data_IF_691011936512
#
_entry.id   IF_691011936512
#
_cell.length_a   1.000
_cell.length_b   1.000
_cell.length_c   1.000
_cell.angle_alpha   90.00
_cell.angle_beta   90.00
_cell.angle_gamma   90.00
#
_symmetry.space_group_name_H-M   'P 1'
#
loop_
_entity.id
_entity.type
_entity.pdbx_description
1 polymer ?
#
# COMPACT_ATOMS: atom_id res chain seq x y z
N UNK A 1 -23.22 -8.76 94.65
CA UNK A 1 -23.15 -8.13 93.22
C UNK A 1 -21.60 -8.23 93.03
N UNK A 2 -21.84 -8.92 91.27
CA UNK A 2 -20.77 -9.63 90.48
C UNK A 2 -20.13 -8.67 89.48
N UNK A 3 -19.07 -8.34 89.01
CA UNK A 3 -18.44 -7.98 87.85
C UNK A 3 -17.09 -8.41 87.57
N UNK A 4 -17.23 -9.21 86.27
CA UNK A 4 -16.01 -10.04 86.00
C UNK A 4 -15.31 -9.58 85.24
N UNK A 5 -14.03 -9.45 84.24
CA UNK A 5 -13.39 -8.89 82.99
C UNK A 5 -13.49 -9.66 82.34
N UNK A 6 -14.18 -9.62 81.02
CA UNK A 6 -13.70 -10.20 79.61
C UNK A 6 -12.62 -9.98 78.78
N UNK A 7 -12.00 -11.83 78.54
CA UNK A 7 -10.86 -11.61 77.86
C UNK A 7 -11.29 -11.50 76.02
N UNK A 8 -10.78 -11.31 75.38
CA UNK A 8 -10.68 -11.79 73.79
C UNK A 8 -9.67 -12.80 72.98
N UNK A 9 -10.48 -13.41 72.72
CA UNK A 9 -9.79 -14.18 71.85
C UNK A 9 -9.64 -13.91 70.48
N UNK A 10 -8.30 -14.07 69.67
CA UNK A 10 -7.80 -13.75 68.45
C UNK A 10 -8.39 -15.07 67.68
N UNK A 11 -9.28 -15.63 66.39
CA UNK A 11 -9.29 -16.22 65.21
C UNK A 11 -8.22 -16.08 64.65
N UNK A 12 -7.54 -16.85 64.12
CA UNK A 12 -6.50 -16.71 62.72
C UNK A 12 -7.18 -17.90 61.78
N UNK A 13 -7.71 -17.65 60.63
CA UNK A 13 -8.29 -18.68 59.68
C UNK A 13 -7.40 -18.38 58.50
N UNK A 14 -6.85 -19.98 58.48
CA UNK A 14 -5.55 -20.17 57.22
C UNK A 14 -6.90 -20.00 55.50
N UNK A 15 -6.71 -19.38 54.96
CA UNK A 15 -7.60 -19.97 53.60
C UNK A 15 -6.29 -20.30 52.61
N UNK A 16 -6.37 -21.96 52.38
CA UNK A 16 -6.01 -22.47 51.00
C UNK A 16 -6.12 -21.88 49.78
N UNK A 17 -6.02 -21.40 49.40
CA UNK A 17 -5.69 -20.94 47.86
C UNK A 17 -6.11 -22.35 46.71
N UNK A 18 -6.98 -22.39 46.51
CA UNK A 18 -6.89 -23.69 45.34
C UNK A 18 -6.61 -22.63 44.01
N UNK A 19 -5.09 -22.48 43.52
CA UNK A 19 -5.06 -22.36 42.61
C UNK A 19 -5.35 -23.06 41.12
N UNK A 20 -6.51 -22.63 40.52
CA UNK A 20 -7.01 -23.07 39.51
C UNK A 20 -6.33 -22.45 38.14
N UNK A 21 -5.37 -23.31 37.58
CA UNK A 21 -4.47 -23.10 36.33
C UNK A 21 -5.59 -22.97 35.22
N UNK A 22 -6.03 -21.86 34.95
CA UNK A 22 -6.73 -20.96 33.53
C UNK A 22 -5.85 -21.64 32.68
N UNK A 23 -6.19 -22.88 31.90
CA UNK A 23 -5.71 -23.03 30.83
C UNK A 23 -6.42 -22.30 30.13
N UNK A 24 -5.38 -21.11 29.30
CA UNK A 24 -5.86 -20.63 28.11
C UNK A 24 -6.66 -21.54 27.12
N UNK A 25 -7.94 -21.42 26.57
CA UNK A 25 -8.41 -22.39 25.51
C UNK A 25 -7.74 -21.93 24.45
N UNK A 26 -6.61 -22.94 23.68
CA UNK A 26 -6.30 -22.11 22.36
C UNK A 26 -7.09 -22.18 21.28
N UNK A 27 -7.24 -21.15 21.19
CA UNK A 27 -8.28 -20.33 19.96
C UNK A 27 -7.84 -21.65 18.36
N UNK A 28 -8.91 -22.29 18.11
CA UNK A 28 -8.66 -23.08 16.89
C UNK A 28 -9.64 -22.38 15.26
N UNK A 29 -10.26 -21.17 16.10
CA UNK A 29 -11.29 -20.76 15.13
C UNK A 29 -10.39 -20.20 13.68
N UNK A 30 -10.66 -20.13 12.31
CA UNK A 30 -10.38 -19.99 11.46
C UNK A 30 -11.03 -18.81 10.85
N UNK A 31 -9.87 -17.46 10.53
CA UNK A 31 -10.57 -16.33 10.12
C UNK A 31 -10.57 -15.87 8.84
N UNK A 32 -11.54 -16.27 8.04
CA UNK A 32 -11.79 -15.39 6.41
C UNK A 32 -12.09 -14.32 6.17
N UNK A 33 -11.86 -13.60 5.30
CA UNK A 33 -12.49 -12.34 4.69
C UNK A 33 -13.73 -12.44 4.81
N UNK A 34 -14.32 -13.45 4.34
CA UNK A 34 -15.91 -13.88 4.52
C UNK A 34 -16.22 -13.88 6.04
N UNK A 35 -15.53 -14.54 6.88
CA UNK A 35 -16.24 -14.40 8.30
C UNK A 35 -15.56 -15.68 9.23
N UNK A 36 -15.97 -15.50 10.34
CA UNK A 36 -14.53 -16.95 10.95
C UNK A 36 -15.67 -18.20 10.75
N UNK A 37 -14.89 -19.34 11.09
CA UNK A 37 -15.07 -20.47 11.00
C UNK A 37 -14.88 -20.69 12.25
N UNK A 38 -16.24 -21.31 13.23
CA UNK A 38 -16.17 -21.72 14.55
C UNK A 38 -15.28 -23.26 14.53
N UNK A 39 -14.83 -23.57 15.84
CA UNK A 39 -13.97 -24.91 15.99
C UNK A 39 -15.15 -25.84 16.08
N UNK A 40 -16.19 -25.93 16.66
CA UNK A 40 -17.52 -26.50 16.23
C UNK A 40 -17.53 -26.92 14.61
N UNK A 41 -17.53 -25.99 14.22
CA UNK A 41 -18.30 -26.10 12.64
C UNK A 41 -16.72 -26.65 12.17
N UNK A 42 -15.43 -26.26 12.29
CA UNK A 42 -14.28 -26.81 11.70
C UNK A 42 -14.34 -28.58 12.20
N UNK A 43 -14.66 -28.78 13.45
CA UNK A 43 -14.98 -30.50 13.74
C UNK A 43 -16.20 -31.22 13.05
N UNK A 44 -17.26 -30.44 12.27
CA UNK A 44 -18.58 -31.10 11.73
C UNK A 44 -17.76 -30.94 10.48
N UNK A 45 -17.20 -29.63 9.43
CA UNK A 45 -17.01 -30.17 8.46
C UNK A 45 -16.18 -31.06 8.39
N UNK A 46 -15.18 -30.88 8.68
CA UNK A 46 -13.90 -32.24 8.68
C UNK A 46 -14.13 -33.28 8.57
N UNK A 47 -15.24 -33.81 9.89
CA UNK A 47 -15.40 -35.00 9.99
C UNK A 47 -16.24 -35.28 8.73
N UNK A 48 -17.16 -34.65 8.05
CA UNK A 48 -17.89 -34.89 6.71
C UNK A 48 -16.72 -34.88 5.86
N UNK A 49 -16.08 -34.51 5.82
CA UNK A 49 -14.84 -34.71 4.76
C UNK A 49 -13.86 -35.63 4.88
N UNK A 50 -13.83 -36.40 5.60
CA UNK A 50 -13.25 -37.91 5.80
C UNK A 50 -14.25 -38.99 4.96
N UNK A 51 -15.83 -38.94 4.89
CA UNK A 51 -15.93 -39.63 4.33
C UNK A 51 -16.14 -39.58 2.74
N UNK A 52 -15.44 -38.36 2.01
CA UNK A 52 -15.23 -38.23 0.27
C UNK A 52 -14.57 -39.42 -0.06
N UNK A 53 -14.98 -39.57 -1.20
CA UNK A 53 -14.43 -40.40 -1.86
C UNK A 53 -13.30 -40.63 -2.89
N UNK A 54 -12.91 -39.01 -2.74
CA UNK A 54 -11.88 -38.07 -3.79
C UNK A 54 -12.29 -36.88 -3.30
N UNK A 55 -11.35 -36.09 -3.67
CA UNK A 55 -11.70 -34.42 -3.19
C UNK A 55 -11.81 -33.65 -5.11
N UNK A 56 -12.51 -34.86 -6.28
CA UNK A 56 -12.12 -34.43 -7.05
C UNK A 56 -13.10 -32.91 -7.66
N UNK A 57 -14.38 -32.44 -6.93
CA UNK A 57 -14.95 -30.90 -7.10
C UNK A 57 -13.25 -29.67 -6.22
N UNK A 58 -12.58 -30.67 -5.54
CA UNK A 58 -11.51 -29.47 -5.06
C UNK A 58 -10.06 -29.75 -5.93
N UNK A 59 -10.26 -30.37 -6.81
CA UNK A 59 -8.86 -31.05 -8.03
C UNK A 59 -9.45 -29.91 -8.76
N UNK A 60 -7.88 -29.36 -9.17
CA UNK A 60 -7.58 -28.78 -10.17
C UNK A 60 -6.40 -29.05 -10.76
N UNK A 61 -6.29 -29.66 -12.64
CA UNK A 61 -5.21 -30.11 -12.89
C UNK A 61 -4.94 -31.97 -12.23
N UNK A 62 -3.79 -32.06 -11.37
CA UNK A 62 -3.49 -32.77 -10.77
C UNK A 62 -3.37 -32.92 -9.24
N UNK A 63 -4.06 -31.80 -8.95
CA UNK A 63 -3.90 -31.65 -7.52
C UNK A 63 -4.96 -31.00 -6.68
N UNK A 64 -5.01 -31.34 -5.79
CA UNK A 64 -6.19 -31.19 -4.90
C UNK A 64 -5.85 -29.89 -4.13
N UNK A 65 -6.91 -29.00 -3.47
CA UNK A 65 -6.44 -27.82 -2.71
C UNK A 65 -7.74 -28.39 -1.72
N UNK A 66 -6.92 -27.81 -0.06
CA UNK A 66 -7.65 -28.03 0.85
C UNK A 66 -6.96 -26.90 1.81
N UNK A 67 -7.83 -27.07 3.38
CA UNK A 67 -7.25 -26.42 4.49
C UNK A 67 -6.56 -27.60 5.49
N UNK A 68 -5.44 -27.55 5.69
CA UNK A 68 -4.84 -28.23 6.82
C UNK A 68 -4.65 -27.60 8.12
N UNK A 69 -5.60 -27.47 9.59
CA UNK A 69 -5.24 -27.24 10.88
C UNK A 69 -4.51 -28.16 11.38
N UNK A 70 -3.51 -27.41 12.15
CA UNK A 70 -2.77 -28.16 13.18
C UNK A 70 -2.83 -28.06 14.59
N UNK A 71 -2.47 -28.64 15.44
CA UNK A 71 -2.63 -28.57 17.02
C UNK A 71 -2.04 -27.03 17.75
N UNK A 72 -0.45 -27.02 16.25
CA UNK A 72 0.71 -26.43 16.66
C UNK A 72 0.96 -25.91 15.60
N UNK A 73 2.02 -25.12 15.17
CA UNK A 73 2.72 -24.53 14.23
C UNK A 73 3.54 -25.89 13.75
N UNK A 74 3.52 -26.08 12.71
CA UNK A 74 4.55 -27.33 11.78
C UNK A 74 5.21 -27.29 11.71
N UNK A 75 6.08 -28.01 12.57
CA UNK A 75 7.70 -27.81 12.43
C UNK A 75 8.52 -28.00 10.92
N UNK A 76 10.14 -28.08 10.87
CA UNK A 76 10.16 -29.09 9.84
C UNK A 76 10.41 -29.64 9.52
N UNK A 77 10.63 -31.34 10.71
CA UNK A 77 10.30 -32.54 10.60
C UNK A 77 8.52 -33.00 9.91
N UNK A 78 8.00 -32.13 10.54
CA UNK A 78 6.01 -32.21 10.02
C UNK A 78 5.92 -32.06 8.53
N UNK A 79 6.46 -31.02 8.15
CA UNK A 79 6.28 -30.06 6.63
C UNK A 79 7.64 -31.17 5.77
N UNK A 80 8.66 -31.96 6.15
CA UNK A 80 9.04 -32.39 5.42
C UNK A 80 8.48 -34.53 5.16
N UNK A 81 7.46 -34.61 6.72
CA UNK A 81 6.78 -35.85 6.07
C UNK A 81 5.45 -35.46 5.49
N UNK A 82 5.33 -34.62 5.54
CA UNK A 82 4.30 -34.00 4.27
C UNK A 82 4.29 -33.92 2.98
N UNK A 83 5.41 -33.52 2.77
CA UNK A 83 6.26 -33.36 1.34
C UNK A 83 6.33 -34.77 0.59
N UNK A 84 6.71 -35.70 1.92
CA UNK A 84 7.22 -37.03 1.29
C UNK A 84 5.65 -37.78 0.95
N UNK A 85 4.59 -37.54 1.65
CA UNK A 85 3.76 -37.77 1.41
C UNK A 85 3.20 -36.66 -0.14
N UNK A 86 3.52 -35.92 -0.62
CA UNK A 86 2.50 -35.52 -2.00
C UNK A 86 2.03 -34.23 -1.36
N UNK A 87 2.07 -33.54 -0.06
CA UNK A 87 1.45 -32.50 0.44
C UNK A 87 2.23 -30.96 0.77
N UNK A 88 2.09 -30.45 0.11
CA UNK A 88 2.66 -28.96 0.35
C UNK A 88 2.22 -28.20 0.69
N UNK A 89 2.72 -27.31 2.18
CA UNK A 89 1.69 -26.04 2.56
C UNK A 89 2.02 -24.89 2.07
N UNK A 90 0.87 -23.96 1.23
CA UNK A 90 1.15 -22.91 0.41
C UNK A 90 0.85 -21.43 1.05
N UNK A 91 -0.26 -20.97 2.02
CA UNK A 91 -0.69 -19.85 2.37
C UNK A 91 -1.24 -20.12 3.66
N UNK A 92 -0.79 -19.69 4.81
CA UNK A 92 -1.06 -19.49 5.56
C UNK A 92 -2.39 -18.54 6.24
N UNK A 93 -3.54 -19.33 7.11
CA UNK A 93 -4.32 -18.54 7.84
C UNK A 93 -4.13 -18.85 9.09
N UNK A 94 -4.96 -17.46 9.92
CA UNK A 94 -4.72 -17.54 11.30
C UNK A 94 -5.00 -18.57 12.37
N UNK A 95 -4.40 -19.38 13.24
CA UNK A 95 -4.35 -20.33 14.06
C UNK A 95 -4.47 -21.76 13.84
N UNK A 96 -2.88 -21.86 13.00
CA UNK A 96 -2.22 -22.88 12.76
C UNK A 96 -3.30 -23.58 11.52
N UNK A 97 -4.00 -23.02 10.53
CA UNK A 97 -4.51 -23.23 9.23
C UNK A 97 -3.42 -23.41 8.50
N UNK A 98 -3.25 -23.84 7.62
CA UNK A 98 -2.60 -23.76 6.13
C UNK A 98 -3.57 -24.22 4.95
N UNK A 99 -3.72 -23.64 3.24
CA UNK A 99 -3.78 -23.69 2.44
C UNK A 99 -2.93 -24.69 1.65
N UNK A 100 -3.18 -25.82 1.40
CA UNK A 100 -2.88 -26.91 1.03
C UNK A 100 -2.93 -27.24 -0.21
N UNK A 101 -1.73 -28.37 -0.83
CA UNK A 101 -1.73 -28.88 -2.36
C UNK A 101 -1.50 -30.53 -2.12
N UNK A 102 -2.16 -31.51 -2.73
CA UNK A 102 -1.56 -32.21 -2.39
C UNK A 102 -2.14 -33.28 -3.38
N UNK A 103 -2.28 -34.95 -3.07
CA UNK A 103 -3.01 -35.73 -3.48
C UNK A 103 -4.78 -35.71 -3.81
N UNK A 104 -5.63 -36.24 -5.02
CA UNK A 104 -7.08 -36.18 -4.96
C UNK A 104 -7.33 -37.40 -4.54
N UNK A 105 -6.83 -37.71 -3.08
CA UNK A 105 -7.31 -38.23 -2.34
C UNK A 105 -6.77 -38.62 -0.99
N UNK A 106 -7.44 -38.17 0.02
CA UNK A 106 -6.51 -38.33 1.26
C UNK A 106 -6.89 -39.52 2.12
N UNK A 107 -6.48 -40.54 2.52
CA UNK A 107 -7.24 -41.26 3.50
C UNK A 107 -7.34 -40.48 5.31
N UNK A 108 -8.54 -40.87 5.58
CA UNK A 108 -8.63 -39.86 6.89
C UNK A 108 -7.39 -40.55 7.97
N UNK A 109 -7.08 -39.37 8.79
CA UNK A 109 -5.65 -39.49 9.81
C UNK A 109 -4.79 -39.88 8.72
N UNK A 110 -4.36 -39.83 7.50
CA UNK A 110 -3.03 -40.03 7.00
C UNK A 110 -2.24 -38.94 7.15
N UNK A 111 -2.82 -38.12 7.90
CA UNK A 111 -1.74 -36.78 8.15
C UNK A 111 -1.69 -36.48 9.99
N UNK A 112 -0.64 -36.05 10.70
CA UNK A 112 -0.96 -35.71 11.60
C UNK A 112 -1.05 -34.17 11.81
N UNK A 113 -2.60 -33.72 11.44
CA UNK A 113 -3.30 -32.64 11.36
C UNK A 113 -4.43 -32.51 12.25
N UNK A 114 -4.79 -31.99 12.85
CA UNK A 114 -6.06 -31.61 13.91
C UNK A 114 -7.47 -31.50 13.17
N UNK A 115 -7.14 -30.95 12.04
CA UNK A 115 -8.81 -30.91 11.02
C UNK A 115 -8.25 -30.47 9.06
N UNK A 116 -8.94 -31.06 8.20
CA UNK A 116 -8.77 -31.15 7.07
C UNK A 116 -10.16 -31.05 6.24
N UNK A 117 -10.15 -29.38 6.03
CA UNK A 117 -11.24 -28.92 5.43
C UNK A 117 -11.78 -28.73 3.68
N UNK A 118 -12.28 -28.88 3.17
CA UNK A 118 -12.55 -28.12 2.14
C UNK A 118 -12.33 -26.79 1.71
N UNK A 119 -11.90 -26.36 0.95
CA UNK A 119 -11.98 -24.97 0.55
C UNK A 119 -13.16 -24.54 -0.23
N UNK A 120 -13.90 -24.43 0.81
CA UNK A 120 -15.10 -23.93 -0.08
C UNK A 120 -15.74 -22.27 -0.50
N UNK A 121 -15.96 -22.37 -1.45
CA UNK A 121 -16.39 -21.04 -2.43
C UNK A 121 -16.35 -20.01 -1.39
N UNK A 122 -17.38 -20.10 -0.41
CA UNK A 122 -17.53 -19.12 0.94
C UNK A 122 -16.54 -18.60 0.93
N UNK A 123 -15.16 -19.74 1.77
CA UNK A 123 -13.98 -19.07 2.51
C UNK A 123 -13.30 -17.89 1.49
N UNK A 124 -13.79 -18.09 0.07
CA UNK A 124 -12.86 -17.25 -0.54
C UNK A 124 -13.00 -15.78 -1.13
N UNK A 125 -14.40 -15.80 -0.66
CA UNK A 125 -15.31 -14.25 -0.70
C UNK A 125 -14.28 -13.05 -0.06
N UNK A 126 -13.51 -11.86 -0.68
CA UNK A 126 -13.66 -10.72 0.20
C UNK A 126 -14.47 -10.41 0.77
N UNK A 127 -14.31 -9.28 2.05
CA UNK A 127 -15.46 -8.85 2.89
C UNK A 127 -15.99 -7.96 2.07
N UNK A 128 -16.03 -7.27 1.18
CA UNK A 128 -16.75 -6.07 0.37
C UNK A 128 -17.56 -7.04 -0.68
N UNK A 129 -17.07 -8.03 -1.22
CA UNK A 129 -17.98 -8.84 -2.04
C UNK A 129 -19.41 -9.12 -0.94
N UNK A 130 -18.82 -10.06 0.06
CA UNK A 130 -19.82 -10.49 0.98
C UNK A 130 -20.88 -10.03 1.37
N UNK A 131 -20.27 -8.54 2.00
CA UNK A 131 -21.23 -7.60 2.20
C UNK A 131 -22.46 -7.55 1.24
N UNK A 132 -21.78 -7.40 -0.37
CA UNK A 132 -22.63 -6.28 -1.25
C UNK A 132 -23.83 -8.04 -1.59
N UNK A 133 -23.01 -9.53 -1.26
CA UNK A 133 -24.38 -10.40 -1.70
C UNK A 133 -25.08 -10.51 -0.45
N UNK A 134 -24.88 -10.06 0.49
CA UNK A 134 -25.57 -10.04 1.68
C UNK A 134 -27.42 -8.94 1.33
N UNK A 135 -26.44 -7.71 0.74
CA UNK A 135 -27.14 -6.96 0.88
C UNK A 135 -28.20 -7.15 -0.23
N UNK A 136 -28.18 -7.98 -1.31
CA UNK A 136 -29.14 -8.22 -2.42
C UNK A 136 -28.49 -9.29 -3.07
N UNK A 137 -29.41 -10.43 -3.35
CA UNK A 137 -28.87 -11.34 -3.95
C UNK A 137 -29.31 -10.69 -5.58
N UNK A 138 -30.02 -9.78 -6.07
CA UNK A 138 -29.72 -9.51 -8.23
C UNK A 138 -28.60 -8.18 -8.16
N UNK A 139 -28.23 -8.90 -9.42
CA UNK A 139 -27.54 -7.28 -9.85
C UNK A 139 -25.75 -8.60 -10.21
N UNK A 140 -25.01 -7.43 -11.08
CA UNK A 140 -24.12 -7.62 -11.80
C UNK A 140 -22.96 -7.09 -11.01
N UNK A 141 -21.88 -7.95 -10.82
CA UNK A 141 -20.97 -7.50 -10.40
C UNK A 141 -19.36 -7.43 -11.54
N UNK A 142 -19.09 -6.30 -11.21
CA UNK A 142 -17.21 -6.88 -11.80
C UNK A 142 -16.34 -6.60 -10.59
N UNK A 143 -15.67 -8.17 -11.42
CA UNK A 143 -14.73 -8.81 -10.50
C UNK A 143 -13.52 -9.22 -10.33
N UNK A 144 -12.42 -9.20 -9.77
CA UNK A 144 -11.21 -9.65 -9.63
C UNK A 144 -11.00 -11.08 -8.94
N UNK A 145 -10.91 -12.37 -9.68
CA UNK A 145 -10.64 -13.36 -9.30
C UNK A 145 -8.90 -13.78 -9.53
N UNK A 146 -8.36 -14.28 -8.09
CA UNK A 146 -6.84 -14.44 -7.89
C UNK A 146 -6.83 -15.95 -8.73
N UNK A 147 -5.76 -16.46 -8.85
CA UNK A 147 -5.13 -18.50 -9.04
C UNK A 147 -5.21 -18.75 -8.07
N UNK A 148 -5.15 -19.64 -7.52
CA UNK A 148 -4.51 -21.19 -7.00
C UNK A 148 -2.85 -20.55 -6.96
N UNK A 149 -2.07 -20.56 -5.71
CA UNK A 149 -0.66 -20.94 -5.90
C UNK A 149 -0.60 -22.00 -6.84
N UNK A 150 0.49 -20.97 -7.74
CA UNK A 150 0.96 -21.81 -9.13
C UNK A 150 0.12 -22.01 -10.46
N UNK A 151 -0.54 -21.35 -10.15
CA UNK A 151 -2.16 -21.67 -11.59
C UNK A 151 -1.67 -20.17 -12.05
N UNK A 152 -1.46 -19.88 -13.44
CA UNK A 152 -1.19 -18.36 -14.16
C UNK A 152 -2.76 -18.21 -14.18
N UNK A 153 -2.56 -16.77 -14.19
CA UNK A 153 -4.07 -16.02 -14.28
C UNK A 153 -4.80 -16.45 -15.66
N UNK A 154 -3.86 -16.51 -16.96
CA UNK A 154 -4.00 -17.15 -17.84
C UNK A 154 -5.24 -18.79 -17.86
N UNK A 155 -4.59 -19.36 -17.52
CA UNK A 155 -4.90 -20.84 -17.19
C UNK A 155 -6.61 -20.77 -16.04
N UNK A 156 -6.06 -19.60 -15.18
CA UNK A 156 -7.44 -19.93 -14.52
C UNK A 156 -8.79 -19.06 -15.37
N UNK A 157 -8.58 -17.81 -16.34
CA UNK A 157 -9.42 -17.29 -17.25
C UNK A 157 -9.46 -18.25 -18.06
N UNK A 158 -8.71 -19.16 -18.77
CA UNK A 158 -9.19 -20.32 -20.09
C UNK A 158 -10.26 -21.33 -18.91
N UNK A 159 -9.94 -21.72 -17.80
CA UNK A 159 -10.80 -22.35 -16.89
C UNK A 159 -12.83 -21.97 -16.69
N UNK A 160 -12.64 -20.44 -15.92
CA UNK A 160 -13.63 -20.40 -16.15
C UNK A 160 -14.32 -19.95 -17.29
N UNK A 161 -14.02 -19.86 -18.80
CA UNK A 161 -14.04 -19.21 -19.80
C UNK A 161 -15.38 -20.97 -20.26
N UNK A 162 -14.29 -21.88 -19.80
CA UNK A 162 -15.36 -23.40 -20.04
C UNK A 162 -16.50 -23.81 -19.40
N UNK A 163 -16.07 -22.93 -17.71
CA UNK A 163 -17.30 -22.96 -17.37
C UNK A 163 -18.64 -22.38 -17.10
N UNK A 164 -18.64 -21.12 -19.09
CA UNK A 164 -19.51 -20.15 -19.29
C UNK A 164 -19.29 -18.78 -18.59
N UNK A 165 -18.18 -18.56 -17.84
CA UNK A 165 -18.12 -17.52 -17.28
C UNK A 165 -17.12 -16.58 -18.48
N UNK A 166 -17.79 -15.37 -18.51
CA UNK A 166 -16.90 -14.46 -19.84
C UNK A 166 -15.87 -13.15 -19.16
N UNK A 167 -14.60 -14.17 -18.61
CA UNK A 167 -13.51 -13.22 -18.19
C UNK A 167 -12.90 -11.79 -19.57
N UNK A 168 -12.82 -10.72 -19.08
CA UNK A 168 -12.37 -9.99 -20.13
C UNK A 168 -10.33 -9.88 -19.99
N UNK A 169 -10.10 -9.03 -19.13
CA UNK A 169 -8.55 -9.03 -19.33
C UNK A 169 -8.07 -9.75 -18.46
N UNK A 170 -6.64 -10.52 -18.47
CA UNK A 170 -6.19 -10.69 -17.13
C UNK A 170 -4.76 -10.22 -17.45
N UNK A 171 -4.51 -9.79 -15.88
CA UNK A 171 -3.12 -9.07 -15.42
C UNK A 171 -2.62 -9.89 -15.11
N UNK A 172 -1.02 -9.67 -15.14
CA UNK A 172 -0.07 -10.89 -14.64
C UNK A 172 -0.46 -11.53 -13.49
N UNK A 173 -1.21 -11.46 -12.98
CA UNK A 173 -1.44 -12.13 -11.04
C UNK A 173 -3.29 -12.40 -11.14
N UNK A 174 -4.07 -12.09 -12.14
CA UNK A 174 -5.14 -12.15 -12.19
C UNK A 174 -6.11 -11.97 -12.82
N UNK A 175 -8.02 -12.18 -13.02
CA UNK A 175 -8.36 -12.44 -14.40
C UNK A 175 -10.13 -11.47 -13.56
N UNK A 176 -10.22 -10.45 -14.70
CA UNK A 176 -11.07 -9.88 -14.62
C UNK A 176 -12.41 -10.31 -15.17
N UNK A 177 -13.81 -10.24 -14.60
CA UNK A 177 -15.18 -10.79 -15.00
C UNK A 177 -16.17 -10.04 -14.50
N UNK A 178 -16.86 -9.98 -15.42
CA UNK A 178 -18.43 -9.94 -14.81
C UNK A 178 -19.14 -10.71 -14.64
N UNK A 179 -20.33 -10.78 -13.27
CA UNK A 179 -20.91 -12.34 -13.07
C UNK A 179 -22.38 -11.30 -12.57
N UNK A 180 -23.37 -12.53 -12.68
CA UNK A 180 -24.26 -11.76 -11.87
C UNK A 180 -24.54 -12.35 -10.59
N UNK A 181 -24.92 -11.79 -9.18
CA UNK A 181 -24.77 -11.99 -7.76
C UNK A 181 -24.87 -13.47 -7.64
N UNK A 182 -26.34 -14.21 -8.51
CA UNK A 182 -26.84 -15.17 -8.30
C UNK A 182 -25.48 -16.63 -8.58
N UNK A 183 -24.58 -16.21 -9.53
CA UNK A 183 -23.49 -17.06 -10.01
C UNK A 183 -22.32 -16.89 -8.97
N UNK A 184 -21.68 -16.29 -8.24
CA UNK A 184 -20.86 -15.89 -7.45
C UNK A 184 -20.33 -17.06 -6.54
N UNK A 185 -21.32 -17.54 -6.11
CA UNK A 185 -21.21 -18.79 -5.27
C UNK A 185 -20.58 -20.36 -6.25
N UNK A 186 -21.26 -20.08 -7.39
CA UNK A 186 -20.74 -21.06 -8.23
C UNK A 186 -18.99 -21.20 -8.57
N UNK A 187 -19.37 -19.55 -9.20
CA UNK A 187 -17.69 -19.00 -9.42
C UNK A 187 -16.67 -19.33 -8.12
N UNK A 188 -17.34 -19.48 -7.13
CA UNK A 188 -16.06 -19.34 -5.93
C UNK A 188 -15.74 -20.64 -5.87
N UNK A 189 -16.83 -21.48 -6.23
CA UNK A 189 -16.24 -23.32 -5.67
C UNK A 189 -15.74 -24.02 -6.79
N UNK A 190 -15.17 -22.56 -8.24
CA UNK A 190 -13.74 -23.36 -8.68
C UNK A 190 -12.78 -23.62 -8.11
N UNK A 191 -11.85 -24.57 -8.52
CA UNK A 191 -10.73 -25.55 -7.92
C UNK A 191 -9.55 -24.57 -8.17
N UNK A 192 -9.53 -24.10 -9.24
CA UNK A 192 -8.33 -23.29 -9.50
C UNK A 192 -8.53 -21.49 -8.92
N UNK A 193 -9.66 -21.32 -8.50
CA UNK A 193 -10.22 -19.94 -7.57
C UNK A 193 -9.28 -20.18 -6.57
N UNK A 194 -8.51 -19.22 -6.07
CA UNK A 194 -7.76 -19.09 -4.87
C UNK A 194 -8.53 -17.84 -3.76
N UNK A 195 -9.16 -16.62 -4.59
CA UNK A 195 -9.34 -16.14 -4.06
C UNK A 195 -10.46 -14.84 -5.16
N UNK A 196 -11.37 -14.25 -4.27
CA UNK A 196 -12.71 -13.77 -5.28
C UNK A 196 -12.85 -12.76 -4.45
N UNK A 197 -12.87 -11.06 -5.45
CA UNK A 197 -13.08 -10.01 -4.94
C UNK A 197 -13.68 -9.32 -5.56
N UNK A 198 -14.25 -7.62 -5.70
CA UNK A 198 -15.22 -6.76 -6.23
C UNK A 198 -13.68 -6.08 -7.26
N UNK A 199 -13.71 -5.79 -8.44
CA UNK A 199 -12.92 -5.41 -8.73
C UNK A 199 -12.70 -3.69 -9.00
N UNK A 200 -11.38 -3.10 -8.56
CA UNK A 200 -10.56 -2.44 -7.99
C UNK A 200 -12.03 -1.17 -8.62
N UNK A 201 -12.47 0.08 -8.27
CA UNK A 201 -12.61 0.99 -8.99
C UNK A 201 -11.71 1.60 -10.33
N UNK A 202 -12.14 2.15 -11.00
CA UNK A 202 -11.22 3.04 -12.23
C UNK A 202 -10.26 4.00 -11.57
N UNK A 203 -8.84 3.99 -11.97
CA UNK A 203 -8.03 4.99 -11.26
C UNK A 203 -8.45 6.27 -11.37
N UNK A 204 -8.96 7.21 -10.51
CA UNK A 204 -9.49 8.98 -10.65
C UNK A 204 -7.63 9.38 -10.53
N UNK A 205 -7.17 10.07 -11.24
CA UNK A 205 -6.48 11.07 -10.49
C UNK A 205 -6.20 11.77 -9.08
N UNK A 206 -5.46 11.43 -8.49
CA UNK A 206 -5.44 11.69 -7.20
C UNK A 206 -4.66 12.86 -7.10
N UNK A 207 -4.70 13.98 -6.83
CA UNK A 207 -4.27 15.20 -6.54
C UNK A 207 -4.83 16.21 -5.95
N UNK A 208 -4.28 16.07 -4.20
CA UNK A 208 -4.04 16.77 -3.23
C UNK A 208 -3.46 18.12 -3.82
N UNK A 209 -4.23 19.15 -3.47
CA UNK A 209 -3.71 20.55 -3.33
C UNK A 209 -2.27 20.35 -3.10
N UNK A 210 -1.85 20.68 -3.79
CA UNK A 210 -0.08 20.80 -3.58
C UNK A 210 -0.39 21.77 -2.52
N UNK A 211 -0.54 22.79 -2.37
CA UNK A 211 -0.84 23.97 -1.43
C UNK A 211 -1.09 23.33 -0.13
N UNK A 212 -2.01 22.37 0.27
CA UNK A 212 -2.84 21.49 0.95
C UNK A 212 -1.47 20.87 1.45
N UNK A 213 -0.78 19.86 0.47
CA UNK A 213 0.54 19.08 1.66
C UNK A 213 1.59 20.49 2.01
N UNK A 214 1.64 21.27 1.50
CA UNK A 214 2.92 21.99 1.83
C UNK A 214 2.37 22.91 2.96
N UNK A 215 1.13 22.94 3.37
CA UNK A 215 0.35 23.38 4.48
C UNK A 215 0.36 24.81 4.23
N UNK A 216 0.87 24.98 3.05
CA UNK A 216 0.72 26.75 2.39
C UNK A 216 -0.34 27.76 2.47
N UNK A 217 -1.70 26.58 2.44
CA UNK A 217 -2.86 27.61 2.83
C UNK A 217 -3.24 28.49 3.79
N UNK A 218 -1.75 28.35 4.97
CA UNK A 218 -1.43 29.25 6.21
C UNK A 218 -1.03 31.20 5.47
N UNK A 219 -0.71 31.15 4.30
CA UNK A 219 -0.14 32.04 3.65
C UNK A 219 -0.96 33.13 3.25
N UNK A 220 -2.15 32.63 3.10
CA UNK A 220 -3.57 33.59 2.10
C UNK A 220 -3.95 33.84 3.94
N UNK A 221 -3.52 33.43 4.99
CA UNK A 221 -4.53 33.45 6.64
C UNK A 221 -3.09 33.93 7.27
N UNK A 222 -2.29 34.36 7.27
CA UNK A 222 -1.51 34.86 7.96
C UNK A 222 -1.87 36.47 8.73
N UNK A 223 -1.63 36.22 10.05
CA UNK A 223 -2.34 37.95 10.50
C UNK A 223 -1.66 39.21 10.61
N UNK A 224 -0.50 38.49 9.53
CA UNK A 224 0.33 40.02 8.96
C UNK A 224 0.07 39.90 7.15
N UNK A 225 -0.85 39.31 6.73
CA UNK A 225 -1.36 39.55 5.66
C UNK A 225 -1.07 38.71 4.75
N UNK A 226 -1.64 38.80 3.30
CA UNK A 226 -1.88 37.99 2.12
C UNK A 226 -0.38 37.95 1.59
N UNK A 227 0.30 36.60 2.00
CA UNK A 227 1.63 37.11 1.26
C UNK A 227 1.44 36.06 -0.40
N UNK A 228 2.00 36.64 -1.59
CA UNK A 228 1.75 35.78 -2.71
C UNK A 228 2.70 35.92 -3.91
N UNK A 229 3.75 36.78 -2.88
CA UNK A 229 5.24 36.47 -3.88
C UNK A 229 5.34 38.08 -4.62
N UNK A 230 4.17 38.92 -4.73
CA UNK A 230 4.30 40.23 -4.97
C UNK A 230 5.98 40.64 -5.28
N UNK A 231 6.26 41.49 -5.97
CA UNK A 231 7.55 42.05 -6.29
C UNK A 231 8.66 40.56 -5.99
N UNK A 232 8.67 39.70 -6.00
CA UNK A 232 9.71 39.12 -5.91
C UNK A 232 9.94 38.13 -7.59
N UNK A 233 11.09 37.78 -7.42
CA UNK A 233 12.04 37.08 -8.77
C UNK A 233 12.20 35.77 -8.74
N UNK A 234 12.13 34.56 -8.66
CA UNK A 234 12.75 33.44 -8.62
C UNK A 234 13.34 32.99 -9.79
N UNK A 235 15.11 32.99 -9.41
CA UNK A 235 15.44 32.16 -10.89
C UNK A 235 15.36 30.61 -10.77
N UNK A 236 15.01 29.73 -11.67
CA UNK A 236 14.50 28.52 -11.95
C UNK A 236 15.59 28.22 -12.93
N UNK A 237 16.08 26.77 -13.19
CA UNK A 237 16.94 26.19 -14.73
C UNK A 237 15.98 25.11 -15.20
N UNK A 238 15.68 24.78 -15.76
CA UNK A 238 15.24 23.22 -15.89
C UNK A 238 15.31 23.01 -17.36
N UNK A 239 14.66 21.93 -17.83
CA UNK A 239 14.14 21.29 -19.07
C UNK A 239 13.77 21.78 -20.23
N UNK A 240 13.36 22.97 -20.17
CA UNK A 240 12.76 23.94 -21.64
C UNK A 240 12.27 24.66 -21.38
N UNK A 241 11.63 25.12 -22.40
CA UNK A 241 10.75 26.45 -22.31
C UNK A 241 8.87 26.24 -22.13
N UNK A 242 9.08 27.35 -21.26
CA UNK A 242 7.59 27.10 -20.45
C UNK A 242 6.48 28.26 -20.99
N UNK A 243 5.13 27.65 -21.70
CA UNK A 243 4.33 28.79 -22.27
C UNK A 243 3.07 28.12 -21.79
N UNK A 244 2.40 28.88 -20.30
CA UNK A 244 1.72 28.38 -20.20
C UNK A 244 0.75 29.84 -19.50
N UNK A 245 -1.18 29.77 -19.66
CA UNK A 245 -1.74 31.03 -19.54
C UNK A 245 -1.41 31.03 -17.87
N UNK A 246 -1.39 30.31 -17.18
CA UNK A 246 -1.17 30.34 -15.65
C UNK A 246 -0.17 31.51 -15.67
N UNK A 247 0.71 31.40 -16.12
CA UNK A 247 2.18 32.19 -15.77
C UNK A 247 2.57 33.32 -16.63
N UNK A 248 1.17 34.28 -17.64
CA UNK A 248 1.21 35.04 -18.57
C UNK A 248 1.31 36.35 -17.72
N UNK A 249 2.66 36.91 -18.27
CA UNK A 249 2.77 37.92 -18.02
C UNK A 249 4.09 37.78 -16.91
N UNK A 250 4.06 36.65 -16.07
CA UNK A 250 5.15 36.15 -14.74
C UNK A 250 6.49 35.72 -15.48
N UNK A 251 6.63 35.34 -16.81
CA UNK A 251 7.59 34.37 -17.22
C UNK A 251 8.85 35.73 -17.96
N UNK A 252 10.12 35.44 -17.22
CA UNK A 252 11.04 35.91 -18.08
C UNK A 252 11.56 34.56 -18.66
N UNK A 253 11.85 34.47 -20.06
CA UNK A 253 11.83 33.28 -20.42
C UNK A 253 12.83 33.16 -20.97
N UNK A 254 14.44 32.78 -20.48
CA UNK A 254 15.30 32.80 -21.47
C UNK A 254 16.15 31.28 -22.15
N UNK A 255 14.88 30.71 -22.48
CA UNK A 255 15.27 29.43 -22.96
C UNK A 255 15.04 29.31 -24.42
N UNK A 256 15.26 28.75 -25.16
CA UNK A 256 15.52 28.88 -26.09
C UNK A 256 15.13 27.21 -27.09
N UNK A 257 15.02 26.37 -26.37
CA UNK A 257 14.48 24.61 -26.42
C UNK A 257 14.24 24.37 -25.59
N UNK A 258 12.81 23.05 -26.03
CA UNK A 258 12.24 22.20 -24.61
C UNK A 258 12.84 20.84 -24.81
N UNK A 259 12.69 20.12 -23.93
CA UNK A 259 13.30 18.94 -23.97
C UNK A 259 12.47 17.85 -22.85
N UNK A 260 11.46 18.39 -21.69
CA UNK A 260 10.58 17.72 -21.33
C UNK A 260 9.54 18.86 -20.55
N UNK A 261 8.81 18.48 -19.65
CA UNK A 261 7.78 19.11 -19.22
C UNK A 261 8.18 19.28 -17.72
N UNK A 262 9.04 18.80 -17.35
CA UNK A 262 9.84 19.41 -15.46
C UNK A 262 9.31 20.74 -15.05
N UNK A 263 10.17 21.13 -16.42
CA UNK A 263 10.27 23.37 -15.93
C UNK A 263 8.73 23.54 -16.05
N UNK A 264 7.58 22.82 -16.56
CA UNK A 264 6.20 23.33 -16.37
C UNK A 264 5.83 23.26 -15.18
N UNK A 265 6.25 21.79 -14.65
CA UNK A 265 5.61 21.34 -12.88
C UNK A 265 6.53 22.42 -12.15
N UNK A 266 8.04 22.88 -12.32
CA UNK A 266 8.47 23.19 -11.28
C UNK A 266 7.98 24.68 -11.47
N UNK A 267 8.08 25.37 -11.99
CA UNK A 267 7.72 26.63 -12.16
C UNK A 267 6.14 26.91 -12.16
N UNK A 268 5.08 25.80 -12.35
CA UNK A 268 3.83 25.61 -11.72
C UNK A 268 3.50 25.66 -10.17
N UNK A 269 4.08 24.97 -9.61
CA UNK A 269 4.64 24.31 -8.02
C UNK A 269 4.84 26.67 -7.49
N UNK A 270 5.32 26.83 -8.21
CA UNK A 270 6.34 28.35 -7.50
C UNK A 270 5.00 29.51 -7.56
N UNK A 271 4.99 29.36 -9.48
CA UNK A 271 4.05 30.58 -9.67
C UNK A 271 2.76 30.39 -10.18
N UNK A 272 1.80 29.38 -10.29
CA UNK A 272 0.82 29.26 -11.11
C UNK A 272 -0.41 30.09 -10.14
N UNK A 273 -0.94 30.78 -11.56
CA UNK A 273 -1.93 31.46 -10.84
C UNK A 273 -3.24 30.86 -10.62
N UNK A 274 -3.41 29.92 -11.38
CA UNK A 274 -4.36 29.33 -11.25
C UNK A 274 -5.87 29.54 -12.03
N UNK A 275 -5.58 29.86 -12.92
CA UNK A 275 -6.30 30.66 -14.30
C UNK A 275 -7.64 29.94 -14.60
N UNK A 276 -6.75 28.63 -14.99
CA UNK A 276 -7.72 27.56 -15.60
C UNK A 276 -8.48 26.48 -14.49
N UNK A 277 -7.15 26.22 -13.39
CA UNK A 277 -7.79 25.32 -12.07
C UNK A 277 -7.43 26.22 -10.74
N UNK A 278 -8.27 26.64 -9.97
CA UNK A 278 -8.01 27.44 -9.04
C UNK A 278 -7.14 26.60 -7.94
N UNK A 279 -7.09 24.62 -8.31
CA UNK A 279 -6.85 24.38 -7.35
C UNK A 279 -4.95 23.64 -7.66
N UNK A 280 -4.87 24.42 -8.87
CA UNK A 280 -3.79 23.97 -9.49
C UNK A 280 -2.45 25.85 -9.40
N UNK A 281 -2.88 26.75 -8.29
CA UNK A 281 -2.79 27.67 -8.09
C UNK A 281 -1.17 26.92 -7.21
N UNK A 282 -0.59 28.02 -7.94
CA UNK A 282 1.41 27.81 -6.66
C UNK A 282 1.24 28.28 -5.57
N UNK A 283 2.66 28.60 -5.62
CA UNK A 283 2.75 28.99 -3.60
C UNK A 283 3.15 30.41 -3.82
N UNK A 284 4.01 30.91 -5.00
CA UNK A 284 3.92 32.42 -5.21
C UNK A 284 3.20 33.25 -6.34
N UNK A 285 1.86 33.68 -6.40
CA UNK A 285 0.74 33.33 -7.52
C UNK A 285 0.91 34.81 -7.95
N UNK A 286 1.55 35.73 -7.23
CA UNK A 286 1.99 37.23 -8.10
C UNK A 286 3.69 37.09 -8.19
N UNK A 287 4.12 36.05 -7.93
CA UNK A 287 5.94 36.58 -8.15
C UNK A 287 6.20 36.38 -9.14
N UNK A 288 7.50 36.51 -10.08
CA UNK A 288 7.62 36.38 -11.58
C UNK A 288 9.05 35.37 -11.03
N UNK A 289 9.12 34.88 -12.46
CA UNK A 289 9.77 33.75 -12.85
C UNK A 289 11.12 33.80 -13.88
N UNK A 290 12.37 33.72 -13.28
CA UNK A 290 13.23 33.71 -14.73
C UNK A 290 13.97 32.81 -14.72
N UNK A 291 13.85 31.98 -16.04
CA UNK A 291 13.77 30.58 -16.19
C UNK A 291 14.77 30.38 -17.37
N UNK A 292 15.86 29.82 -16.65
CA UNK A 292 16.96 29.08 -17.92
C UNK A 292 16.87 27.85 -18.12
N UNK A 293 17.50 27.79 -19.40
CA UNK A 293 17.58 26.10 -19.56
C UNK A 293 18.57 25.53 -18.50
N UNK A 294 18.72 24.45 -17.97
CA UNK A 294 19.79 23.96 -17.34
C UNK A 294 20.98 22.92 -17.56
N UNK A 295 21.76 23.94 -17.84
CA UNK A 295 23.48 23.18 -18.51
C UNK A 295 23.96 24.32 -17.21
N UNK A 296 24.77 23.54 -16.35
CA UNK A 296 25.64 24.19 -15.17
C UNK A 296 25.09 25.25 -14.49
N UNK A 297 24.09 25.14 -14.04
CA UNK A 297 23.61 26.00 -12.58
C UNK A 297 23.15 27.28 -13.14
N UNK A 298 22.89 27.62 -14.21
CA UNK A 298 23.07 29.27 -14.71
C UNK A 298 22.47 30.01 -13.73
N UNK A 299 21.39 29.59 -13.08
CA UNK A 299 20.39 30.56 -11.86
C UNK A 299 20.84 30.85 -11.09
N UNK A 300 22.29 29.71 -10.36
CA UNK A 300 23.29 29.82 -9.35
C UNK A 300 24.37 30.66 -10.03
N UNK A 301 25.02 30.43 -11.12
CA UNK A 301 26.71 30.91 -11.62
C UNK A 301 26.41 32.54 -11.65
N UNK A 302 25.37 32.53 -12.41
CA UNK A 302 25.09 34.19 -12.94
C UNK A 302 23.72 34.89 -11.61
N UNK A 303 23.64 34.53 -10.55
CA UNK A 303 22.78 34.74 -9.69
C UNK A 303 22.86 36.79 -9.27
N UNK A 304 24.30 36.99 -8.88
CA UNK A 304 24.70 38.07 -8.98
C UNK A 304 24.08 39.16 -10.38
N UNK A 305 24.13 38.83 -11.52
CA UNK A 305 23.83 39.19 -12.26
C UNK A 305 22.32 39.68 -12.76
N UNK A 306 21.73 38.19 -12.40
CA UNK A 306 20.36 38.49 -12.73
C UNK A 306 19.59 39.15 -10.92
N UNK A 307 20.22 39.07 -10.29
CA UNK A 307 19.96 40.03 -9.25
C UNK A 307 19.44 41.56 -9.33
N UNK A 308 20.85 42.05 -10.43
CA UNK A 308 21.61 43.10 -10.55
C UNK A 308 20.28 43.70 -12.09
N UNK A 309 19.95 42.84 -12.81
CA UNK A 309 19.52 42.85 -13.85
C UNK A 309 17.60 42.27 -14.35
N UNK A 310 16.81 41.57 -12.99
CA UNK A 310 15.28 41.33 -13.16
C UNK A 310 15.56 41.22 -11.37
N UNK A 311 16.02 42.09 -10.48
CA UNK A 311 15.94 41.84 -9.05
C UNK A 311 15.67 40.36 -8.75
N UNK A 312 16.38 38.89 -9.45
CA UNK A 312 16.29 37.41 -8.31
C UNK A 312 16.87 37.45 -7.05
N UNK A 313 16.07 36.92 -6.63
CA UNK A 313 16.42 37.51 -4.69
C UNK A 313 16.51 36.26 -4.46
N UNK A 314 15.74 34.72 -5.16
CA UNK A 314 16.41 33.57 -4.75
C UNK A 314 15.96 32.34 -6.01
N UNK A 315 17.03 31.01 -5.32
CA UNK A 315 17.17 30.43 -6.80
C UNK A 315 16.06 29.35 -6.11
N UNK A 316 16.07 28.15 -7.36
CA UNK A 316 15.51 26.61 -6.97
C UNK A 316 15.86 26.33 -8.09
N UNK A 317 16.45 24.96 -7.89
CA UNK A 317 17.04 24.17 -8.09
C UNK A 317 16.25 22.72 -8.24
N UNK A 318 15.21 21.83 -9.07
CA UNK A 318 14.95 20.82 -8.84
C UNK A 318 15.84 19.45 -9.52
N UNK A 319 17.22 19.64 -9.98
CA UNK A 319 18.20 18.52 -10.20
C UNK A 319 19.02 18.56 -9.51
N UNK A 320 20.11 17.17 -9.47
CA UNK A 320 20.92 17.01 -8.32
C UNK A 320 22.04 16.38 -8.78
N UNK A 321 22.92 16.66 -8.40
CA UNK A 321 24.30 16.54 -8.40
C UNK A 321 24.86 15.04 -7.87
N UNK A 322 24.18 13.75 -8.20
CA UNK A 322 24.36 12.54 -7.28
C UNK A 322 24.77 12.03 -6.28
N UNK A 323 25.28 11.50 -4.70
CA UNK A 323 25.59 11.23 -3.93
C UNK A 323 25.90 12.72 -3.40
N UNK A 324 25.47 13.61 -2.83
CA UNK A 324 25.81 14.29 -1.71
C UNK A 324 27.58 14.43 -0.67
N UNK A 325 27.42 15.25 0.28
CA UNK A 325 28.09 14.58 1.51
C UNK A 325 29.91 14.94 1.14
N UNK A 326 30.03 15.74 0.59
CA UNK A 326 31.41 16.27 0.22
C UNK A 326 31.48 18.22 0.02
N UNK A 327 32.38 19.00 0.97
CA UNK A 327 32.32 20.29 0.53
C UNK A 327 33.48 20.44 -0.52
N UNK A 328 32.90 20.54 -1.83
CA UNK A 328 34.13 21.07 -3.46
C UNK A 328 33.69 22.54 -3.51
N UNK A 329 34.88 23.06 -4.53
CA UNK A 329 34.94 24.54 -4.83
C UNK A 329 33.30 24.64 -5.78
N UNK A 330 32.27 24.17 -5.72
CA UNK A 330 31.20 24.78 -6.22
C UNK A 330 30.37 24.99 -4.77
N UNK A 331 30.75 24.25 -3.95
CA UNK A 331 30.43 24.94 -2.39
C UNK A 331 30.36 25.74 -1.67
N UNK A 332 31.88 26.32 -2.15
CA UNK A 332 32.81 27.30 -1.84
C UNK A 332 31.91 28.15 -2.14
N UNK A 333 32.57 28.33 -3.45
CA UNK A 333 31.82 29.54 -4.31
C UNK A 333 30.10 29.69 -3.94
N UNK A 334 29.11 28.93 -3.62
CA UNK A 334 27.90 29.20 -3.21
C UNK A 334 28.03 30.16 -1.74
N UNK A 335 28.61 29.73 -0.97
CA UNK A 335 29.14 30.13 0.41
C UNK A 335 29.11 31.71 0.65
N UNK A 336 30.60 31.88 -0.17
CA UNK A 336 30.99 33.13 -0.91
C UNK A 336 29.86 34.14 -1.38
N UNK A 337 29.53 33.58 -2.81
CA UNK A 337 27.75 34.25 -2.68
C UNK A 337 26.79 34.30 -1.56
N UNK A 338 26.83 33.46 -0.99
CA UNK A 338 25.28 34.20 -0.04
C UNK A 338 25.97 35.00 0.86
N UNK A 339 27.20 34.88 1.13
CA UNK A 339 27.92 35.90 2.11
C UNK A 339 27.95 36.76 1.71
N UNK A 340 28.22 37.38 0.76
CA UNK A 340 28.51 38.86 -0.09
C UNK A 340 27.53 39.17 -0.39
N UNK A 341 26.59 38.36 -0.78
CA UNK A 341 25.14 38.99 -0.98
C UNK A 341 23.93 38.54 -0.19
N UNK A 342 23.79 39.68 1.31
CA UNK A 342 22.87 39.10 2.08
C UNK A 342 21.29 38.97 1.18
N UNK A 343 20.75 39.74 0.59
CA UNK A 343 19.71 39.21 -0.11
C UNK A 343 19.15 37.69 -1.06
N UNK A 344 20.61 37.33 -1.29
CA UNK A 344 20.30 36.19 -2.24
C UNK A 344 20.20 34.98 -1.50
N UNK A 345 19.57 33.72 -1.63
CA UNK A 345 19.00 32.23 -1.05
C UNK A 345 18.78 31.23 -2.33
N UNK A 346 19.88 30.30 -2.36
CA UNK A 346 19.78 29.41 -3.29
C UNK A 346 18.95 28.27 -2.39
N UNK A 347 17.71 27.07 -3.39
CA UNK A 347 17.20 26.10 -2.81
C UNK A 347 17.55 24.77 -3.73
N UNK A 348 17.92 24.03 -2.97
CA UNK A 348 18.32 22.98 -3.88
C UNK A 348 17.43 21.65 -3.43
N UNK A 349 16.72 20.81 -4.24
CA UNK A 349 16.27 19.27 -3.90
C UNK A 349 17.08 18.65 -3.13
N UNK A 350 16.93 17.39 -2.52
CA UNK A 350 17.21 16.79 -1.50
C UNK A 350 17.77 15.73 -2.67
N UNK A 351 17.45 15.13 -3.45
CA UNK A 351 17.91 14.65 -4.38
C UNK A 351 16.66 12.94 -4.43
N UNK A 352 16.32 11.99 -5.52
CA UNK A 352 15.87 11.26 -5.18
C UNK A 352 16.65 9.87 -5.27
N UNK A 353 17.50 9.59 -4.06
CA UNK A 353 18.64 8.57 -4.95
C UNK A 353 18.12 7.45 -3.27
N UNK A 354 16.99 7.41 -2.31
CA UNK A 354 16.60 7.18 -1.07
C UNK A 354 17.41 4.83 -1.57
N UNK A 355 17.12 4.78 -2.72
CA UNK A 355 17.62 3.61 -2.88
C UNK A 355 19.36 2.65 -3.31
N UNK A 356 19.97 4.29 -3.61
CA UNK A 356 21.41 4.45 -3.60
C UNK A 356 21.83 4.58 -1.76
N UNK A 357 22.75 3.83 -1.31
CA UNK A 357 23.22 3.79 -0.03
C UNK A 357 24.72 5.21 -0.54
N UNK A 358 24.68 6.07 -0.28
CA UNK A 358 24.96 7.36 -0.25
C UNK A 358 25.55 7.14 1.10
N UNK A 359 26.84 7.12 1.13
CA UNK A 359 28.08 7.08 2.33
C UNK A 359 26.98 7.09 4.03
N UNK A 360 27.81 6.69 4.72
CA UNK A 360 27.04 6.70 6.13
C UNK A 360 27.90 8.17 6.90
N UNK A 361 27.48 8.78 6.16
CA UNK A 361 27.90 10.41 7.29
C UNK A 361 26.85 10.99 8.41
N UNK A 362 25.97 10.24 8.61
CA UNK A 362 25.00 10.26 9.67
C UNK A 362 24.95 8.82 10.22
N UNK A 363 26.04 8.56 10.90
CA UNK A 363 25.23 8.13 12.45
C UNK A 363 25.50 6.30 12.13
N UNK A 364 26.74 5.66 12.47
CA UNK A 364 26.80 4.53 13.51
C UNK A 364 26.50 5.09 14.61
#
# INVERSE_FOLDING_TARGET
MTTQKCLRSAILVAVLGCYTVIQAQENHSIHFQSGVLSEVTISAVSKQAEQYANWQDYTFESHAYYILQFEALPDAKTRSALLLQGVELLDYFPNYAYLARGPQWIPPGQFSARAVLPIQGVYKLGRKLTAELEASPEGLLSLRALPMPGISAQKLSEALKQEGFQTSEADAFSVFLDAPKSAIIQLANHPALYFLELAPPPPTPEGEQANALMRANWQSQAPAGNYDGDNVVIGIADDGTVNHVDKKGRLINMTNINWGTHGDMTTGIAIGAGNIDPLARGLAPAAKVQLSLINGYPQIQNAVQYYQQYQTITTSTSYGESCGGYYSSATQFIDNQIFSNANLMHHFSAGNSSSSGCSSVYGS
#
